data_IF_832137187340
#
_entry.id   IF_832137187340
#
_cell.length_a   1.000
_cell.length_b   1.000
_cell.length_c   1.000
_cell.angle_alpha   90.00
_cell.angle_beta   90.00
_cell.angle_gamma   90.00
#
_symmetry.space_group_name_H-M   'P 1'
#
loop_
_entity.id
_entity.type
_entity.pdbx_description
1 polymer ?
#
# COMPACT_ATOMS: atom_id res chain seq x y z
N UNK A 1 3.96 4.47 27.36
CA UNK A 1 4.98 3.73 28.49
C UNK A 1 4.72 3.00 26.87
N UNK A 2 6.22 3.20 26.12
CA UNK A 2 6.71 2.18 24.91
C UNK A 2 7.42 0.87 25.73
N UNK A 3 7.69 -0.08 25.10
CA UNK A 3 8.28 -1.25 24.98
C UNK A 3 9.64 -1.52 24.10
N UNK A 4 10.18 -1.76 24.63
CA UNK A 4 11.71 -1.82 23.66
C UNK A 4 12.59 -3.02 24.34
N UNK A 5 12.69 -4.15 23.03
CA UNK A 5 14.23 -5.13 23.49
C UNK A 5 15.17 -4.50 23.28
N UNK A 6 16.22 -4.93 24.46
CA UNK A 6 17.41 -4.70 24.46
C UNK A 6 18.30 -5.93 25.05
N UNK A 7 19.93 -6.00 24.04
CA UNK A 7 20.06 -7.21 24.62
C UNK A 7 21.83 -6.47 25.68
N UNK A 8 22.69 -6.87 26.26
CA UNK A 8 23.91 -6.34 26.97
C UNK A 8 24.77 -6.50 25.67
N UNK A 9 25.59 -5.20 26.11
CA UNK A 9 26.73 -5.26 25.00
C UNK A 9 28.01 -5.99 25.53
N UNK A 10 28.84 -6.71 24.36
CA UNK A 10 30.02 -7.45 25.01
C UNK A 10 30.37 -6.76 25.98
N UNK A 11 31.03 -5.75 25.83
CA UNK A 11 31.65 -4.83 27.11
C UNK A 11 30.95 -4.26 28.57
N UNK A 12 29.53 -4.88 28.60
CA UNK A 12 28.90 -4.17 29.27
C UNK A 12 29.20 -4.71 30.64
N UNK A 13 29.29 -3.90 32.08
CA UNK A 13 29.55 -3.63 33.07
C UNK A 13 28.46 -4.13 33.92
N UNK A 14 27.19 -4.72 33.39
CA UNK A 14 26.09 -5.48 34.10
C UNK A 14 26.02 -6.85 33.36
N UNK A 15 27.18 -7.48 32.88
CA UNK A 15 27.22 -9.01 32.87
C UNK A 15 27.69 -9.56 34.31
N UNK A 16 26.58 -10.53 35.21
CA UNK A 16 26.87 -11.20 36.43
C UNK A 16 26.60 -10.34 37.39
N UNK A 17 25.71 -9.11 36.91
CA UNK A 17 25.23 -8.69 38.42
C UNK A 17 23.60 -8.88 38.37
N UNK A 18 23.17 -8.67 39.59
CA UNK A 18 21.62 -9.49 39.43
C UNK A 18 21.00 -7.95 39.23
N UNK A 19 19.62 -8.28 38.95
CA UNK A 19 18.70 -6.93 37.97
C UNK A 19 18.28 -5.90 39.65
N UNK A 20 18.27 -6.54 40.44
CA UNK A 20 18.61 -5.58 41.99
C UNK A 20 19.48 -4.87 41.77
N UNK A 21 20.72 -5.48 42.13
CA UNK A 21 22.14 -4.59 41.57
C UNK A 21 22.01 -3.53 41.07
N UNK A 22 21.21 -3.66 39.79
CA UNK A 22 21.31 -2.54 38.20
C UNK A 22 20.68 -1.85 38.59
N UNK A 23 19.13 -2.02 39.43
CA UNK A 23 18.40 -1.31 39.41
C UNK A 23 17.64 -0.46 38.30
N UNK A 24 17.32 -0.92 37.75
CA UNK A 24 16.79 -0.13 36.08
C UNK A 24 15.95 0.73 36.51
N UNK A 25 14.95 0.19 37.53
CA UNK A 25 13.82 1.84 38.09
C UNK A 25 14.73 3.22 38.34
N UNK A 26 15.86 2.83 39.23
CA UNK A 26 16.16 3.90 39.72
C UNK A 26 17.51 4.67 38.40
N UNK A 27 18.01 3.58 38.21
CA UNK A 27 19.19 4.30 37.23
C UNK A 27 18.48 4.46 35.78
N UNK A 28 18.06 4.13 35.64
CA UNK A 28 17.20 4.38 33.80
C UNK A 28 15.99 5.03 33.91
N UNK A 29 15.23 4.71 35.38
CA UNK A 29 14.08 5.31 34.65
C UNK A 29 13.02 4.28 33.91
N UNK A 30 13.39 3.00 33.60
CA UNK A 30 12.72 2.29 33.29
C UNK A 30 12.18 0.82 34.29
N UNK A 31 11.22 0.01 33.68
CA UNK A 31 10.63 -1.08 34.08
C UNK A 31 11.03 -2.43 33.63
N UNK A 32 12.16 -3.47 34.09
CA UNK A 32 12.39 -4.79 33.42
C UNK A 32 11.03 -5.41 33.73
N UNK A 33 10.85 -5.94 32.27
CA UNK A 33 9.00 -6.77 32.33
C UNK A 33 9.62 -8.14 32.03
N UNK A 34 10.58 -8.51 31.34
CA UNK A 34 11.10 -9.39 30.96
C UNK A 34 12.78 -10.16 30.88
N UNK A 35 13.02 -11.52 30.22
CA UNK A 35 14.47 -11.57 30.46
C UNK A 35 14.01 -12.64 29.74
N UNK A 36 14.41 -12.64 28.05
CA UNK A 36 14.66 -13.31 26.86
C UNK A 36 15.96 -14.23 27.42
N UNK A 37 16.08 -16.13 27.15
CA UNK A 37 17.45 -16.63 27.72
C UNK A 37 17.11 -18.16 27.10
N UNK A 38 18.22 -18.40 26.20
CA UNK A 38 17.80 -19.43 25.84
C UNK A 38 16.30 -20.61 24.75
N UNK A 39 16.09 -19.47 24.20
CA UNK A 39 14.27 -19.70 23.75
C UNK A 39 13.54 -19.71 25.11
N UNK A 40 13.50 -18.85 26.26
CA UNK A 40 12.54 -19.18 27.25
C UNK A 40 12.32 -17.40 27.83
N UNK A 41 11.24 -16.92 27.92
CA UNK A 41 10.94 -16.29 28.18
C UNK A 41 10.48 -16.24 30.04
N UNK A 42 11.95 -15.68 30.88
CA UNK A 42 11.77 -15.23 32.23
C UNK A 42 10.58 -14.42 32.55
N UNK A 43 9.93 -14.41 33.90
CA UNK A 43 8.73 -13.53 34.17
C UNK A 43 9.03 -13.08 35.30
N UNK A 44 9.52 -14.10 36.13
CA UNK A 44 9.16 -14.19 37.88
C UNK A 44 10.32 -14.26 38.31
N UNK A 45 10.63 -13.71 39.28
CA UNK A 45 11.49 -13.40 40.17
C UNK A 45 12.94 -12.73 39.67
N UNK A 46 12.58 -11.90 38.75
CA UNK A 46 13.33 -11.26 37.68
C UNK A 46 14.51 -10.34 38.73
N UNK A 47 13.84 -9.81 39.51
CA UNK A 47 15.10 -9.35 40.50
C UNK A 47 16.26 -9.82 40.88
N UNK A 48 16.34 -10.99 41.67
CA UNK A 48 17.37 -12.06 41.83
C UNK A 48 18.56 -12.88 40.53
N UNK A 49 18.07 -12.67 39.47
CA UNK A 49 18.63 -12.98 38.33
C UNK A 49 19.60 -12.46 37.96
N UNK A 50 21.16 -13.04 37.96
CA UNK A 50 22.22 -12.47 37.27
C UNK A 50 21.84 -12.52 35.63
N UNK A 51 22.10 -11.32 35.09
CA UNK A 51 21.87 -11.22 33.99
C UNK A 51 23.68 -11.33 33.07
N UNK A 52 23.20 -11.86 31.95
CA UNK A 52 24.31 -12.73 31.48
C UNK A 52 24.54 -12.15 29.72
N UNK A 53 25.70 -12.19 29.42
CA UNK A 53 25.46 -11.83 27.61
C UNK A 53 24.88 -12.59 26.98
N UNK A 54 24.22 -12.57 25.68
CA UNK A 54 23.29 -12.83 25.15
C UNK A 54 21.44 -12.86 25.98
N UNK A 55 21.40 -12.64 26.87
CA UNK A 55 20.22 -12.17 27.28
C UNK A 55 19.23 -11.00 26.49
N UNK A 56 17.75 -10.98 25.91
CA UNK A 56 17.39 -10.08 25.71
C UNK A 56 16.36 -10.05 26.65
N UNK A 57 16.69 -7.96 27.06
CA UNK A 57 15.68 -7.69 28.08
C UNK A 57 14.73 -6.95 27.39
N UNK A 58 13.69 -6.95 28.15
CA UNK A 58 12.32 -6.30 27.54
C UNK A 58 12.12 -5.40 28.69
N UNK A 59 12.49 -4.01 28.09
CA UNK A 59 11.91 -2.72 28.71
C UNK A 59 10.53 -2.02 29.02
N UNK A 60 9.97 -1.26 29.67
CA UNK A 60 8.98 -0.96 29.74
C UNK A 60 9.26 0.82 30.53
N UNK A 61 8.85 1.90 29.48
CA UNK A 61 9.15 2.93 30.42
C UNK A 61 8.61 4.38 29.09
N UNK A 62 8.79 5.62 29.63
CA UNK A 62 8.60 6.98 28.84
C UNK A 62 9.55 6.86 27.69
N UNK A 63 9.22 7.17 26.82
CA UNK A 63 9.91 7.68 25.07
C UNK A 63 11.16 8.25 25.43
N UNK A 64 11.37 9.21 26.11
CA UNK A 64 12.64 10.03 26.31
C UNK A 64 13.60 9.08 26.99
N UNK A 65 13.30 8.06 27.73
CA UNK A 65 14.17 7.37 28.85
C UNK A 65 14.70 6.53 28.19
N UNK A 66 13.44 6.04 26.73
CA UNK A 66 14.03 4.61 25.86
C UNK A 66 15.04 5.20 24.86
N UNK A 67 14.31 6.57 24.32
CA UNK A 67 15.61 6.80 23.63
C UNK A 67 17.06 7.04 24.03
N UNK A 68 17.02 7.20 25.48
CA UNK A 68 18.70 7.35 26.07
C UNK A 68 19.37 6.07 25.68
N UNK A 69 18.79 5.13 25.52
CA UNK A 69 19.40 3.89 25.96
C UNK A 69 20.43 3.93 24.12
N UNK A 70 20.30 3.89 23.01
CA UNK A 70 20.75 3.57 22.47
C UNK A 70 22.24 4.45 22.29
N UNK A 71 22.48 5.70 23.56
CA UNK A 71 23.76 6.22 23.78
C UNK A 71 23.98 5.39 25.02
N UNK A 72 23.38 4.57 25.72
CA UNK A 72 23.53 3.83 27.04
C UNK A 72 25.15 2.61 26.77
N UNK A 73 26.62 2.75 27.35
CA UNK A 73 27.03 1.80 26.21
C UNK A 73 27.33 0.40 27.30
N UNK A 74 26.25 0.56 27.98
CA UNK A 74 26.55 -1.36 28.66
C UNK A 74 24.89 -1.81 27.96
N UNK A 75 24.12 -1.06 26.94
CA UNK A 75 23.00 -2.05 26.29
C UNK A 75 23.31 -1.69 24.87
N UNK A 76 22.63 -2.95 24.15
CA UNK A 76 22.25 -2.32 22.82
C UNK A 76 21.11 -2.70 22.33
N UNK A 77 20.21 -1.81 21.87
CA UNK A 77 19.08 -1.99 21.71
C UNK A 77 18.54 -2.75 20.46
N UNK A 78 17.77 -3.55 20.28
CA UNK A 78 17.58 -4.81 19.43
C UNK A 78 16.31 -4.33 18.31
N UNK A 79 15.63 -3.53 19.15
CA UNK A 79 14.54 -2.81 18.39
C UNK A 79 14.37 -1.42 18.00
N UNK A 80 14.04 -0.90 16.98
CA UNK A 80 14.48 0.34 16.38
C UNK A 80 13.38 1.10 17.12
N UNK A 81 13.87 1.80 18.27
CA UNK A 81 13.17 3.19 18.79
C UNK A 81 12.11 3.99 18.25
N UNK A 82 12.75 3.83 16.66
CA UNK A 82 12.18 4.95 15.84
C UNK A 82 10.91 4.29 15.47
N UNK A 83 9.71 4.50 16.09
CA UNK A 83 8.40 4.68 14.82
C UNK A 83 8.90 6.63 14.97
N UNK A 84 9.45 7.38 13.52
CA UNK A 84 9.48 8.99 13.72
C UNK A 84 7.95 9.93 14.39
N UNK A 85 8.55 10.60 15.31
CA UNK A 85 8.09 11.67 15.89
C UNK A 85 7.50 12.26 14.33
N UNK A 86 6.01 11.52 14.16
CA UNK A 86 5.21 12.66 12.94
C UNK A 86 5.18 14.34 13.77
N UNK A 87 5.61 15.01 12.85
CA UNK A 87 5.50 16.61 13.60
C UNK A 87 3.93 17.06 12.48
N UNK A 88 2.92 16.90 13.96
CA UNK A 88 1.59 17.28 13.18
C UNK A 88 1.76 18.96 12.90
N UNK A 89 2.69 19.67 13.37
CA UNK A 89 2.65 20.74 13.23
C UNK A 89 2.33 22.00 12.21
N UNK A 90 2.37 20.90 10.58
CA UNK A 90 2.57 21.31 9.38
C UNK A 90 1.33 20.74 8.68
N UNK A 91 0.13 19.39 9.35
CA UNK A 91 -0.64 19.00 8.99
C UNK A 91 -1.81 19.88 8.88
N UNK A 92 -2.45 20.82 9.24
CA UNK A 92 -3.14 21.92 8.82
C UNK A 92 -3.19 22.27 7.53
N UNK A 93 -2.09 22.65 7.24
CA UNK A 93 -1.49 24.14 6.48
C UNK A 93 -1.46 22.42 4.80
N UNK A 94 -0.64 21.32 5.35
CA UNK A 94 -0.48 20.22 4.11
C UNK A 94 -2.32 20.20 3.43
N UNK A 95 -2.85 19.57 4.64
CA UNK A 95 -4.36 19.61 4.22
C UNK A 95 -5.14 20.83 3.55
N UNK A 96 -5.07 22.05 3.33
CA UNK A 96 -5.32 23.10 3.35
C UNK A 96 -4.54 23.35 1.98
N UNK A 97 -3.31 22.85 1.57
CA UNK A 97 -3.14 22.80 0.14
C UNK A 97 -3.23 21.70 -0.46
N UNK A 98 -3.97 20.72 -0.36
CA UNK A 98 -4.31 19.52 -0.64
C UNK A 98 -5.75 19.69 -1.12
N UNK A 99 -6.94 20.24 -0.05
CA UNK A 99 -7.88 20.54 -0.34
C UNK A 99 -7.96 21.80 -1.62
N UNK A 100 -7.26 23.08 -1.12
CA UNK A 100 -7.16 23.75 -2.41
C UNK A 100 -6.49 23.11 -3.89
N UNK A 101 -5.86 22.47 -4.24
CA UNK A 101 -5.41 21.63 -5.15
C UNK A 101 -6.99 21.01 -5.53
N UNK A 102 -7.42 20.12 -4.87
CA UNK A 102 -9.02 18.86 -5.37
C UNK A 102 -9.50 19.85 -5.58
N UNK A 103 -9.85 21.49 -5.05
CA UNK A 103 -10.90 22.55 -5.13
C UNK A 103 -10.77 23.09 -6.84
N UNK A 104 -9.50 23.18 -6.78
CA UNK A 104 -8.74 24.23 -7.97
C UNK A 104 -9.37 23.05 -9.65
N UNK A 105 -9.18 21.85 -9.33
CA UNK A 105 -9.22 20.94 -10.50
C UNK A 105 -10.58 20.83 -10.41
N UNK A 106 -11.76 20.23 -9.39
CA UNK A 106 -13.21 20.29 -9.67
C UNK A 106 -13.56 21.76 -10.12
N UNK A 107 -13.66 22.52 -9.62
CA UNK A 107 -14.16 23.82 -10.68
C UNK A 107 -13.61 23.94 -11.82
N UNK A 108 -12.61 23.05 -12.54
CA UNK A 108 -12.02 23.21 -13.85
C UNK A 108 -11.14 24.37 -14.05
N UNK A 109 -10.48 24.93 -12.56
CA UNK A 109 -9.73 26.36 -13.03
C UNK A 109 -8.47 25.92 -13.53
N UNK A 110 -7.84 24.68 -12.80
CA UNK A 110 -6.81 24.47 -13.65
C UNK A 110 -6.71 22.58 -14.00
N UNK A 111 -6.18 22.21 -14.91
CA UNK A 111 -5.44 20.95 -14.81
C UNK A 111 -4.92 20.25 -14.21
N UNK A 112 -5.41 19.09 -13.64
CA UNK A 112 -5.12 17.98 -12.94
C UNK A 112 -3.56 18.13 -12.68
N UNK A 113 -2.25 17.99 -13.92
CA UNK A 113 -1.29 17.82 -13.81
C UNK A 113 -0.52 19.12 -13.63
N UNK A 114 -1.27 20.67 -13.44
CA UNK A 114 -0.88 21.83 -13.71
C UNK A 114 -1.06 21.99 -11.90
N UNK A 115 -1.75 21.51 -11.23
CA UNK A 115 -2.50 21.50 -10.19
C UNK A 115 -1.72 21.00 -8.98
N UNK A 116 -1.34 19.61 -9.43
CA UNK A 116 -0.72 18.38 -8.76
C UNK A 116 0.71 19.32 -8.73
N UNK A 117 1.67 19.81 -9.58
CA UNK A 117 3.06 20.33 -9.31
C UNK A 117 3.01 21.11 -9.13
N UNK A 118 2.07 22.44 -8.65
CA UNK A 118 2.23 23.85 -7.76
C UNK A 118 1.69 23.15 -6.44
N UNK A 119 0.72 22.16 -6.53
CA UNK A 119 0.69 21.73 -4.45
C UNK A 119 1.77 21.42 -4.22
N UNK A 120 2.57 20.18 -4.96
CA UNK A 120 3.92 19.96 -4.42
C UNK A 120 4.98 20.74 -4.67
N UNK A 121 4.80 21.65 -5.11
CA UNK A 121 5.60 22.78 -5.21
C UNK A 121 5.95 23.60 -4.00
N UNK A 122 4.67 24.17 -3.65
CA UNK A 122 3.90 24.54 -2.36
C UNK A 122 4.08 23.74 -1.34
N UNK A 123 4.26 22.51 -1.12
CA UNK A 123 4.25 21.70 -0.35
C UNK A 123 5.86 22.12 0.29
N UNK A 124 7.06 21.83 -0.75
CA UNK A 124 8.09 21.90 -0.71
C UNK A 124 8.81 23.44 0.12
N UNK A 125 8.13 24.65 -0.31
CA UNK A 125 8.41 26.08 -0.52
C UNK A 125 7.99 26.04 1.22
N UNK A 126 6.95 26.02 2.09
CA UNK A 126 6.21 25.91 3.09
C UNK A 126 6.68 24.80 3.70
N UNK A 127 8.24 24.05 3.61
CA UNK A 127 9.05 23.04 4.22
C UNK A 127 7.91 22.30 4.86
N UNK A 128 6.96 22.23 4.18
CA UNK A 128 5.54 20.69 5.05
C UNK A 128 6.37 19.31 4.50
N UNK A 129 7.03 19.85 3.54
CA UNK A 129 7.85 18.14 3.01
C UNK A 129 9.78 18.53 2.67
N UNK A 130 10.63 18.10 3.39
CA UNK A 130 12.02 18.14 2.41
C UNK A 130 12.19 17.98 1.00
N UNK A 131 12.80 18.05 0.52
CA UNK A 131 13.00 17.75 -0.94
C UNK A 131 13.27 16.38 -1.09
N UNK A 132 14.07 15.56 0.12
CA UNK A 132 14.59 14.44 -0.31
C UNK A 132 13.39 13.47 0.23
N UNK A 133 12.72 13.69 1.33
CA UNK A 133 11.27 13.34 1.38
C UNK A 133 9.79 13.57 0.37
N UNK A 134 10.24 14.54 -0.50
CA UNK A 134 9.21 14.64 -2.03
C UNK A 134 9.99 13.78 -2.69
N UNK A 135 11.03 13.56 -3.07
CA UNK A 135 11.82 12.84 -4.09
C UNK A 135 11.33 11.43 -3.53
N UNK A 136 11.54 11.30 -2.30
CA UNK A 136 10.92 9.30 -2.23
C UNK A 136 9.39 9.15 -1.91
N UNK A 137 8.64 10.62 -1.58
CA UNK A 137 7.32 10.54 -1.98
C UNK A 137 6.69 9.71 -3.38
N UNK A 138 7.63 9.97 -4.27
CA UNK A 138 7.17 10.19 -6.12
C UNK A 138 7.23 8.08 -5.90
N UNK A 139 6.26 8.06 -6.72
CA UNK A 139 6.34 6.20 -6.65
C UNK A 139 6.27 6.18 -8.09
N UNK A 140 8.00 6.35 -8.25
CA UNK A 140 8.43 5.77 -9.91
C UNK A 140 8.41 4.28 -9.91
N UNK A 141 8.15 3.33 -9.54
CA UNK A 141 7.52 2.44 -10.19
C UNK A 141 5.78 3.02 -11.01
N UNK A 142 5.40 3.53 -10.35
CA UNK A 142 4.21 3.94 -11.03
C UNK A 142 4.44 4.66 -12.34
N UNK A 143 5.12 5.72 -12.57
CA UNK A 143 5.52 6.74 -13.61
C UNK A 143 5.93 5.70 -14.78
N UNK A 144 7.04 5.16 -14.33
CA UNK A 144 8.05 3.88 -15.37
C UNK A 144 6.99 3.23 -16.17
N UNK A 145 6.14 2.39 -14.92
CA UNK A 145 5.04 1.30 -15.33
C UNK A 145 3.78 2.21 -16.53
N UNK A 146 3.76 3.37 -16.06
CA UNK A 146 2.59 4.07 -17.14
C UNK A 146 3.50 4.58 -18.16
N UNK A 147 4.58 5.01 -18.27
CA UNK A 147 5.44 5.36 -19.65
C UNK A 147 5.84 4.12 -20.19
N UNK A 148 6.00 2.94 -19.34
CA UNK A 148 6.53 1.90 -20.47
C UNK A 148 5.37 1.14 -21.06
N UNK A 149 4.25 1.15 -20.48
CA UNK A 149 3.00 0.73 -21.02
C UNK A 149 2.36 1.59 -21.86
N UNK A 150 3.00 2.80 -22.24
CA UNK A 150 2.58 3.31 -23.59
C UNK A 150 2.95 2.43 -25.19
N UNK A 151 3.90 2.26 -25.25
CA UNK A 151 4.76 1.76 -26.16
C UNK A 151 4.09 0.28 -26.40
N UNK A 152 4.09 -0.37 -25.12
CA UNK A 152 3.01 -1.46 -25.13
C UNK A 152 1.88 -1.54 -25.87
N UNK A 153 1.00 -0.96 -25.46
CA UNK A 153 -0.01 -0.88 -25.76
C UNK A 153 -0.34 -0.39 -27.33
N UNK A 154 0.78 0.61 -28.05
CA UNK A 154 1.18 1.00 -29.51
C UNK A 154 1.54 -0.59 -29.92
N UNK A 155 2.63 -1.09 -29.43
CA UNK A 155 3.13 -2.41 -29.74
C UNK A 155 1.50 -3.81 -30.41
N UNK A 156 0.92 -3.51 -29.22
CA UNK A 156 -0.55 -4.58 -29.18
C UNK A 156 -1.25 -3.94 -30.43
N UNK A 157 -1.51 -2.62 -30.45
CA UNK A 157 -2.42 -2.35 -31.50
C UNK A 157 -1.56 -2.51 -32.56
N UNK A 158 -0.62 -2.19 -33.30
CA UNK A 158 0.06 -2.68 -34.70
C UNK A 158 0.59 -3.88 -34.46
N UNK A 159 0.23 -4.73 -33.63
CA UNK A 159 0.83 -6.61 -33.87
C UNK A 159 -0.47 -7.20 -33.96
N UNK A 160 -1.62 -6.33 -34.17
CA UNK A 160 -3.19 -6.58 -34.07
C UNK A 160 -3.32 -7.46 -32.48
N UNK A 161 -2.75 -7.66 -31.82
CA UNK A 161 -3.43 -8.61 -30.26
C UNK A 161 -4.29 -7.77 -30.04
N UNK A 162 -4.43 -7.07 -29.75
CA UNK A 162 -5.89 -5.96 -29.00
C UNK A 162 -6.96 -6.00 -29.41
N UNK A 163 -6.71 -6.13 -31.08
CA UNK A 163 -8.15 -6.88 -31.94
C UNK A 163 -8.28 -8.07 -32.04
N UNK A 164 -7.29 -9.08 -31.86
CA UNK A 164 -7.52 -10.40 -32.01
C UNK A 164 -8.49 -10.74 -30.29
N UNK A 165 -7.79 -10.05 -29.39
CA UNK A 165 -8.84 -10.02 -28.01
C UNK A 165 -9.90 -9.58 -28.09
N UNK A 166 -10.37 -8.68 -28.59
CA UNK A 166 -11.50 -7.73 -28.85
C UNK A 166 -12.13 -8.64 -29.51
N UNK A 167 -11.95 -8.58 -30.70
CA UNK A 167 -13.10 -9.99 -31.71
C UNK A 167 -13.33 -10.80 -31.09
N UNK A 168 -12.23 -11.87 -30.16
CA UNK A 168 -12.94 -12.84 -29.81
C UNK A 168 -14.26 -12.75 -28.50
N UNK A 169 -13.96 -11.74 -27.82
CA UNK A 169 -14.77 -11.22 -27.25
C UNK A 169 -16.45 -10.79 -27.90
N UNK A 170 -16.05 -9.78 -29.08
CA UNK A 170 -16.95 -9.73 -29.63
C UNK A 170 -17.79 -11.08 -30.39
N UNK A 171 -17.20 -11.97 -30.84
CA UNK A 171 -17.76 -12.89 -31.44
C UNK A 171 -18.47 -13.61 -30.47
N UNK A 172 -18.07 -13.96 -29.05
CA UNK A 172 -18.48 -14.46 -28.05
C UNK A 172 -19.56 -13.74 -27.64
N UNK A 173 -19.89 -12.10 -27.42
CA UNK A 173 -20.96 -11.87 -26.77
C UNK A 173 -21.37 -10.54 -27.62
N UNK A 174 -21.35 -10.03 -28.64
CA UNK A 174 -21.40 -9.06 -29.28
C UNK A 174 -22.55 -9.72 -30.01
N UNK A 175 -23.11 -10.19 -30.15
CA UNK A 175 -24.66 -10.57 -30.39
C UNK A 175 -25.84 -9.97 -29.14
N UNK A 176 -25.26 -10.01 -28.04
CA UNK A 176 -26.32 -10.05 -27.45
C UNK A 176 -25.76 -8.26 -26.75
N UNK A 177 -25.26 -7.59 -27.43
CA UNK A 177 -25.27 -6.14 -27.32
C UNK A 177 -23.92 -5.97 -26.31
N UNK A 178 -23.90 -4.31 -26.40
CA UNK A 178 -22.60 -4.15 -26.02
C UNK A 178 -22.40 -3.96 -24.08
N UNK A 179 -23.15 -3.97 -23.35
CA UNK A 179 -23.15 -3.96 -22.23
C UNK A 179 -22.84 -5.39 -21.60
N UNK A 180 -22.94 -6.91 -22.47
CA UNK A 180 -22.36 -7.91 -22.53
C UNK A 180 -20.70 -7.68 -22.69
N UNK A 181 -20.95 -7.03 -23.57
CA UNK A 181 -19.19 -7.50 -24.05
C UNK A 181 -18.39 -6.43 -23.39
N UNK A 182 -18.76 -4.97 -22.30
CA UNK A 182 -18.11 -4.23 -21.23
C UNK A 182 -18.38 -5.36 -20.24
N UNK A 183 -19.34 -6.17 -19.70
CA UNK A 183 -19.37 -7.24 -18.52
C UNK A 183 -18.29 -8.55 -19.01
N UNK A 184 -18.19 -8.92 -20.51
CA UNK A 184 -16.92 -9.84 -20.51
C UNK A 184 -15.71 -9.52 -20.47
N UNK A 185 -15.59 -8.33 -20.56
CA UNK A 185 -14.37 -7.66 -20.92
C UNK A 185 -13.84 -7.00 -19.23
N UNK A 186 -14.94 -6.78 -18.58
CA UNK A 186 -14.60 -6.89 -17.10
C UNK A 186 -14.75 -8.24 -16.11
N UNK A 187 -14.86 -9.29 -16.91
CA UNK A 187 -14.60 -10.39 -16.02
C UNK A 187 -12.90 -10.94 -16.61
N UNK A 188 -12.54 -10.90 -17.84
CA UNK A 188 -11.15 -10.89 -18.43
C UNK A 188 -10.06 -10.28 -17.26
N UNK A 189 -10.60 -8.94 -17.02
CA UNK A 189 -9.54 -8.00 -16.26
C UNK A 189 -10.02 -8.50 -14.77
N UNK A 190 -11.29 -9.03 -14.30
CA UNK A 190 -11.06 -9.55 -13.19
C UNK A 190 -10.31 -10.68 -12.61
N UNK A 191 -10.28 -11.67 -14.10
CA UNK A 191 -9.35 -12.73 -13.75
C UNK A 191 -7.92 -12.55 -13.96
N UNK A 192 -7.71 -11.54 -14.78
CA UNK A 192 -6.24 -10.83 -15.09
C UNK A 192 -5.56 -10.12 -13.56
N UNK A 193 -6.65 -9.54 -12.84
CA UNK A 193 -6.14 -9.21 -11.47
C UNK A 193 -5.18 -9.99 -10.53
N UNK A 194 -5.78 -11.79 -10.66
CA UNK A 194 -5.04 -12.32 -9.86
C UNK A 194 -3.17 -12.13 -9.80
N UNK A 195 -2.85 -12.02 -10.87
CA UNK A 195 -1.19 -12.23 -11.68
C UNK A 195 -0.70 -10.71 -11.45
N UNK A 196 -1.68 -9.83 -12.19
CA UNK A 196 -1.00 -8.84 -13.07
C UNK A 196 -1.33 -7.53 -11.95
N UNK A 197 -1.09 -6.86 -11.59
CA UNK A 197 -1.05 -5.37 -10.29
C UNK A 197 -2.12 -4.62 -11.22
N UNK A 198 -2.82 -3.71 -10.51
CA UNK A 198 -4.57 -3.20 -10.91
C UNK A 198 -3.64 -2.07 -11.29
N UNK A 199 -2.72 -1.11 -11.47
CA UNK A 199 -2.37 -0.25 -12.78
C UNK A 199 -1.33 -0.92 -13.95
N UNK A 200 -0.62 -1.77 -13.54
CA UNK A 200 -0.26 -2.68 -15.01
C UNK A 200 -1.78 -3.12 -16.04
N UNK A 201 -2.58 -3.66 -15.08
CA UNK A 201 -3.92 -4.44 -16.22
C UNK A 201 -4.43 -3.07 -16.15
N UNK A 202 -5.09 -1.93 -15.94
CA UNK A 202 -6.06 -1.41 -16.79
C UNK A 202 -4.69 -0.76 -17.90
N UNK A 203 -3.38 -0.28 -18.00
CA UNK A 203 -2.92 -0.02 -18.98
C UNK A 203 -3.21 -1.06 -20.17
N UNK A 204 -2.56 -2.33 -19.51
CA UNK A 204 -2.92 -3.57 -20.39
C UNK A 204 -4.18 -3.51 -21.18
N UNK A 205 -5.27 -3.69 -20.52
CA UNK A 205 -6.53 -3.46 -20.83
C UNK A 205 -7.01 -2.03 -21.88
N UNK A 206 -6.49 -1.10 -21.59
CA UNK A 206 -6.88 0.03 -22.70
C UNK A 206 -6.55 -0.14 -24.11
N UNK A 207 -5.94 -0.26 -24.83
CA UNK A 207 -6.24 -0.97 -26.06
C UNK A 207 -7.05 -2.02 -26.48
N UNK A 208 -7.29 -2.69 -25.52
CA UNK A 208 -8.24 -3.48 -25.82
C UNK A 208 -9.65 -3.04 -26.52
N UNK A 209 -9.87 -2.35 -25.24
CA UNK A 209 -11.16 -1.64 -24.76
C UNK A 209 -11.27 -0.54 -26.11
N UNK A 210 -10.51 0.73 -26.42
CA UNK A 210 -10.06 1.13 -27.50
C UNK A 210 -10.84 0.46 -28.56
N UNK A 211 -10.39 -0.61 -29.01
CA UNK A 211 -10.87 -1.23 -30.55
C UNK A 211 -12.10 -2.14 -30.12
N UNK A 212 -12.34 -2.49 -29.03
CA UNK A 212 -13.68 -3.08 -28.64
C UNK A 212 -15.17 -2.09 -28.98
N UNK A 213 -14.48 -0.63 -28.52
CA UNK A 213 -15.50 0.18 -28.28
C UNK A 213 -15.38 0.66 -30.20
N UNK A 214 -14.37 1.03 -30.53
CA UNK A 214 -14.47 1.39 -31.93
C UNK A 214 -15.39 0.53 -33.19
N UNK A 215 -15.29 -0.86 -32.11
CA UNK A 215 -16.07 -2.00 -33.16
C UNK A 215 -17.49 -1.59 -32.69
N UNK A 216 -17.63 -1.36 -31.68
CA UNK A 216 -19.20 -1.29 -30.97
C UNK A 216 -19.89 0.22 -31.15
N UNK A 217 -18.89 0.84 -31.99
CA UNK A 217 -19.24 2.24 -32.23
C UNK A 217 -19.76 2.93 -30.97
N UNK A 218 -19.37 2.65 -29.92
CA UNK A 218 -19.54 3.62 -28.67
C UNK A 218 -18.42 4.22 -28.13
N UNK A 219 -18.69 5.57 -27.72
CA UNK A 219 -17.68 6.41 -26.59
C UNK A 219 -17.09 5.21 -25.84
N UNK A 220 -15.28 5.38 -25.47
CA UNK A 220 -14.74 4.06 -25.00
C UNK A 220 -14.88 4.75 -22.82
N UNK A 221 -15.34 5.99 -22.89
CA UNK A 221 -14.99 6.13 -21.56
C UNK A 221 -15.90 5.15 -20.67
N UNK A 222 -17.26 4.50 -20.96
CA UNK A 222 -17.81 3.55 -19.75
C UNK A 222 -17.34 2.48 -19.79
N UNK A 223 -16.94 1.72 -20.86
CA UNK A 223 -15.85 0.63 -21.37
C UNK A 223 -14.40 0.87 -20.45
N UNK A 224 -14.00 1.90 -20.46
CA UNK A 224 -12.71 2.08 -19.37
C UNK A 224 -13.43 2.21 -18.19
N UNK A 225 -14.31 3.01 -17.47
CA UNK A 225 -14.52 3.49 -16.22
C UNK A 225 -14.61 1.62 -15.72
N UNK A 226 -15.42 1.00 -16.43
CA UNK A 226 -15.92 -0.66 -16.09
C UNK A 226 -14.28 -1.11 -15.69
N UNK A 227 -13.50 -1.60 -16.12
CA UNK A 227 -12.23 -2.06 -16.34
C UNK A 227 -11.28 -1.39 -15.48
N UNK A 228 -11.50 0.08 -15.33
CA UNK A 228 -10.98 0.39 -13.71
C UNK A 228 -11.77 0.15 -12.53
N UNK A 229 -12.68 -0.01 -12.37
CA UNK A 229 -13.87 -0.40 -11.40
C UNK A 229 -13.00 -2.22 -11.09
N UNK A 230 -12.64 -3.21 -12.30
CA UNK A 230 -12.81 -4.26 -12.48
C UNK A 230 -11.62 -4.53 -12.05
N UNK A 231 -10.45 -4.20 -12.52
CA UNK A 231 -8.84 -3.66 -11.99
C UNK A 231 -8.83 -3.52 -10.72
N UNK A 232 -9.71 -2.48 -9.92
CA UNK A 232 -9.98 -2.19 -8.39
C UNK A 232 -10.11 -3.04 -7.25
N UNK A 233 -11.10 -3.82 -7.97
CA UNK A 233 -11.76 -5.15 -7.26
C UNK A 233 -10.69 -6.32 -7.34
N UNK A 234 -9.46 -6.04 -6.83
CA UNK A 234 -8.16 -6.36 -6.64
C UNK A 234 -8.05 -7.90 -5.18
N UNK A 235 -9.45 -8.46 -4.90
CA UNK A 235 -9.67 -8.80 -3.73
C UNK A 235 -9.09 -10.40 -4.33
N UNK A 236 -9.21 -11.36 -5.02
CA UNK A 236 -8.67 -12.44 -5.11
C UNK A 236 -7.41 -12.86 -4.76
N UNK A 237 -6.93 -12.24 -4.68
CA UNK A 237 -4.85 -12.47 -4.99
C UNK A 237 -3.98 -11.42 -3.59
N UNK A 238 -3.74 -11.98 -3.11
CA UNK A 238 -2.20 -10.76 -1.79
C UNK A 238 -1.71 -9.92 -3.38
N UNK A 239 -1.18 -10.75 -4.14
CA UNK A 239 0.05 -10.26 -5.05
C UNK A 239 -0.80 -8.77 -5.55
N UNK A 240 -2.22 -9.00 -6.03
CA UNK A 240 -2.54 -8.23 -6.84
C UNK A 240 -2.38 -6.71 -6.14
N UNK A 241 -2.73 -6.55 -4.87
CA UNK A 241 -2.41 -5.11 -4.57
C UNK A 241 -1.61 -4.98 -3.38
N UNK A 242 -0.36 -4.35 -2.89
CA UNK A 242 0.60 -4.21 -1.73
C UNK A 242 0.15 -4.39 -0.46
N UNK A 243 -1.10 -3.67 -0.08
CA UNK A 243 -1.94 -3.90 1.17
C UNK A 243 -2.14 -4.79 1.02
N UNK A 244 -2.38 -5.94 0.72
CA UNK A 244 -2.93 -7.41 0.85
C UNK A 244 -1.94 -8.22 1.14
N UNK A 245 -0.54 -8.18 0.90
CA UNK A 245 0.80 -8.67 1.33
C UNK A 245 0.83 -7.94 2.50
N UNK A 246 0.78 -6.84 2.91
CA UNK A 246 1.44 -6.14 4.44
C UNK A 246 0.63 -6.92 5.34
N UNK A 247 -0.66 -6.84 4.54
CA UNK A 247 -1.66 -7.58 6.24
C UNK A 247 -1.72 -9.72 5.83
N UNK A 248 -1.47 -10.23 4.99
CA UNK A 248 -1.07 -11.38 4.99
C UNK A 248 -0.01 -12.15 5.61
N UNK A 249 0.78 -11.33 6.13
CA UNK A 249 1.68 -12.14 7.00
C UNK A 249 1.37 -12.06 8.40
N UNK A 250 1.02 -10.43 9.54
CA UNK A 250 0.54 -10.93 10.61
C UNK A 250 -0.94 -11.10 10.85
N UNK A 251 -1.79 -10.89 9.89
CA UNK A 251 -2.98 -11.89 9.91
C UNK A 251 -2.81 -13.25 9.79
N UNK A 252 -2.00 -14.06 9.36
CA UNK A 252 -1.87 -15.67 9.17
C UNK A 252 -2.92 -16.18 8.33
N UNK A 253 -2.92 -15.23 7.37
CA UNK A 253 -3.87 -15.42 5.87
C UNK A 253 -2.90 -16.35 5.07
N UNK A 254 -3.53 -17.41 4.29
CA UNK A 254 -2.92 -17.89 3.12
C UNK A 254 -3.29 -17.39 1.92
N UNK A 255 -2.80 -17.89 0.74
CA UNK A 255 -3.28 -17.39 -0.89
C UNK A 255 -4.84 -18.14 -0.89
N UNK A 256 -5.04 -19.14 -0.24
CA UNK A 256 -6.73 -19.82 -0.15
C UNK A 256 -7.58 -18.73 0.32
N UNK A 257 -7.24 -18.43 1.34
CA UNK A 257 -8.28 -17.45 2.18
C UNK A 257 -8.47 -16.62 1.05
N UNK A 258 -7.71 -15.08 0.25
CA UNK A 258 -8.13 -14.64 -0.58
C UNK A 258 -9.05 -15.27 -1.64
N UNK A 259 -8.67 -16.43 -1.93
CA UNK A 259 -9.58 -16.86 -3.43
C UNK A 259 -10.51 -17.03 -2.50
N UNK A 260 -10.72 -17.66 -1.74
CA UNK A 260 -12.69 -18.00 -1.31
C UNK A 260 -12.93 -17.00 -0.79
N UNK A 261 -12.72 -15.64 -0.06
CA UNK A 261 -13.35 -14.83 0.42
C UNK A 261 -13.64 -13.33 -1.07
N UNK A 262 -12.08 -13.53 -1.66
CA UNK A 262 -12.32 -12.45 -2.96
C UNK A 262 -12.92 -12.82 -4.11
N UNK A 263 -13.43 -13.69 -4.41
CA UNK A 263 -14.05 -14.47 -5.89
C UNK A 263 -15.53 -14.06 -5.43
N UNK A 264 -16.18 -14.25 -3.97
CA UNK A 264 -17.71 -14.03 -4.18
C UNK A 264 -17.76 -12.31 -3.99
N UNK A 265 -16.95 -11.58 -3.44
CA UNK A 265 -16.42 -10.55 -3.62
C UNK A 265 -16.89 -9.75 -4.66
N UNK A 266 -15.92 -10.30 -5.34
CA UNK A 266 -15.50 -9.79 -6.64
C UNK A 266 -17.05 -9.55 -7.66
N UNK A 267 -17.22 -11.07 -7.27
CA UNK A 267 -18.86 -11.32 -8.30
C UNK A 267 -19.82 -10.24 -7.54
N UNK A 268 -20.35 -10.30 -6.45
CA UNK A 268 -21.15 -8.95 -5.65
C UNK A 268 -20.66 -7.48 -6.52
N UNK A 269 -19.24 -6.96 -6.34
CA UNK A 269 -18.96 -6.08 -7.14
C UNK A 269 -19.03 -5.90 -8.45
N UNK A 270 -18.82 -6.81 -9.66
CA UNK A 270 -19.60 -6.89 -10.69
C UNK A 270 -20.90 -6.89 -10.90
N UNK A 271 -21.49 -6.87 -9.76
CA UNK A 271 -23.15 -6.99 -9.66
C UNK A 271 -23.62 -5.64 -9.62
N UNK A 272 -22.96 -5.27 -8.98
CA UNK A 272 -23.10 -3.39 -8.48
C UNK A 272 -22.54 -2.90 -9.61
N UNK A 273 -21.51 -2.99 -10.50
CA UNK A 273 -21.47 -2.56 -11.62
C UNK A 273 -21.98 -2.56 -12.59
N UNK A 274 -22.06 -3.83 -12.70
CA UNK A 274 -23.32 -4.15 -13.88
C UNK A 274 -24.45 -3.35 -13.96
N UNK A 275 -25.07 -2.74 -12.49
CA UNK A 275 -26.64 -2.43 -12.09
C UNK A 275 -26.43 -1.14 -11.93
N UNK A 276 -25.20 -0.22 -11.32
CA UNK A 276 -24.96 1.19 -11.69
C UNK A 276 -24.12 2.05 -12.71
N UNK A 277 -23.50 1.06 -13.45
CA UNK A 277 -22.40 1.67 -14.81
C UNK A 277 -23.82 2.22 -15.90
N UNK A 278 -24.71 1.54 -16.30
CA UNK A 278 -25.30 1.84 -17.08
C UNK A 278 -26.08 3.12 -17.12
N UNK A 279 -26.28 3.37 -15.38
CA UNK A 279 -27.05 4.43 -14.96
C UNK A 279 -26.38 6.03 -14.79
N UNK A 280 -25.05 5.39 -14.05
CA UNK A 280 -23.50 6.60 -14.12
C UNK A 280 -23.42 6.56 -15.43
N UNK A 281 -23.18 6.25 -15.98
CA UNK A 281 -22.59 6.56 -17.24
C UNK A 281 -22.99 5.67 -18.62
N UNK A 282 -24.10 6.27 -19.47
CA UNK A 282 -24.95 5.80 -20.45
C UNK A 282 -24.44 5.36 -22.03
N UNK A 283 -24.86 4.73 -22.07
CA UNK A 283 -23.79 4.69 -23.55
C UNK A 283 -24.16 6.00 -24.88
N UNK A 284 -23.16 6.30 -24.96
CA UNK A 284 -22.40 7.15 -25.91
C UNK A 284 -22.84 6.58 -27.44
N UNK A 285 -23.45 6.70 -28.49
CA UNK A 285 -23.03 6.41 -29.68
C UNK A 285 -21.67 7.46 -29.92
N UNK A 286 -20.99 6.63 -30.82
CA UNK A 286 -19.57 7.36 -31.60
C UNK A 286 -20.35 7.96 -32.94
#
# INVERSE_FOLDING_TARGET
MHLVEATLDPHSSLAGRTVDDVNFRQRLQLELVAIWRNGRPLRTELGQLKLSLGDALLLLGPRERLSLLSNDPDLIVLTPITAPQIDTSKAPLAAGLMIGVIGAVLIGWLPIAIAAILGATLMVLTKCLTMEAAYRAIEWRSIFLIAGMLPLGIAMERSGAASLVAENVMRALGGSGPWEVIAGLYGITAIATMIVPTAALVLLMAPIVLSASTELGIEPYAPMMAIALAASASFTSPISHPANVLVMGPGGYRFVDYLKLGVPLTIVVFLIVAVFLPWLWPLQMT
#
